data_IF_781535667215
#
_entry.id   IF_781535667215
#
_cell.length_a   1.000
_cell.length_b   1.000
_cell.length_c   1.000
_cell.angle_alpha   90.00
_cell.angle_beta   90.00
_cell.angle_gamma   90.00
#
_symmetry.space_group_name_H-M   'P 1'
#
loop_
_entity.id
_entity.type
_entity.pdbx_description
1 polymer ?
#
# COMPACT_ATOMS: atom_id res chain seq x y z
N UNK A 1 4.09 -29.36 -1.76
CA UNK A 1 3.52 -28.17 -1.95
C UNK A 1 4.66 -27.00 -2.95
N UNK A 2 5.07 -26.15 -3.55
CA UNK A 2 5.11 -25.69 -4.25
C UNK A 2 5.03 -24.24 -3.24
N UNK A 3 6.04 -23.65 -3.31
CA UNK A 3 6.81 -22.54 -2.65
C UNK A 3 6.19 -21.38 -3.86
N UNK A 4 5.55 -19.83 -3.70
CA UNK A 4 5.51 -19.02 -4.59
C UNK A 4 7.04 -18.84 -4.71
N UNK A 5 6.98 -18.25 -6.45
CA UNK A 5 7.63 -17.57 -7.23
C UNK A 5 8.34 -16.41 -7.00
N UNK A 6 7.67 -15.57 -5.95
CA UNK A 6 7.59 -14.70 -5.69
C UNK A 6 6.84 -14.65 -4.16
N UNK A 7 7.22 -13.20 -3.40
CA UNK A 7 6.76 -12.31 -2.33
C UNK A 7 5.42 -12.06 -2.61
N UNK A 8 4.58 -12.25 -1.85
CA UNK A 8 3.47 -11.69 -1.33
C UNK A 8 3.43 -10.10 -1.78
N UNK A 9 2.88 -9.55 -3.16
CA UNK A 9 2.91 -8.14 -3.33
C UNK A 9 1.46 -7.53 -2.74
N UNK A 10 1.89 -6.29 -2.35
CA UNK A 10 0.99 -5.32 -1.77
C UNK A 10 0.73 -4.02 -1.78
N UNK A 11 -0.15 -3.61 -2.00
CA UNK A 11 -0.43 -1.95 -2.23
C UNK A 11 -0.97 -1.22 -0.92
N UNK A 12 0.12 -0.53 -0.11
CA UNK A 12 -0.34 0.00 1.40
C UNK A 12 -0.81 1.85 0.70
N UNK A 13 -1.95 1.74 1.48
CA UNK A 13 -2.95 2.84 1.60
C UNK A 13 -2.09 4.36 2.33
N UNK A 14 -1.66 5.33 2.19
CA UNK A 14 -1.47 6.32 2.87
C UNK A 14 -1.45 6.34 4.61
N UNK A 15 -2.79 6.20 4.67
CA UNK A 15 -2.85 6.05 6.42
C UNK A 15 -2.40 4.82 7.18
N UNK A 16 -2.01 3.81 6.29
CA UNK A 16 -1.18 2.57 6.85
C UNK A 16 -0.13 2.95 6.72
N UNK A 17 0.34 3.41 5.87
CA UNK A 17 1.85 3.57 5.67
C UNK A 17 2.02 4.44 7.32
N UNK A 18 1.04 5.15 7.61
CA UNK A 18 1.68 6.48 9.21
C UNK A 18 1.30 5.53 10.17
N UNK A 19 0.50 4.47 10.25
CA UNK A 19 0.27 3.54 10.96
C UNK A 19 1.85 2.75 11.36
N UNK A 20 2.19 2.68 10.28
CA UNK A 20 3.86 1.61 10.52
C UNK A 20 5.07 2.55 10.68
N UNK A 21 5.12 3.55 9.54
CA UNK A 21 6.45 4.17 9.61
C UNK A 21 6.36 5.60 11.00
N UNK A 22 5.05 6.57 11.07
CA UNK A 22 4.76 7.08 11.99
C UNK A 22 4.23 7.14 13.74
N UNK A 23 3.25 6.47 13.34
CA UNK A 23 2.85 6.00 14.82
C UNK A 23 3.04 5.09 15.76
N UNK A 24 4.00 4.19 14.67
CA UNK A 24 4.80 2.48 15.16
C UNK A 24 3.69 1.79 15.66
N UNK A 25 2.07 1.60 15.30
CA UNK A 25 1.17 0.85 15.75
C UNK A 25 1.59 -0.29 16.77
N UNK A 26 1.83 -1.30 17.38
CA UNK A 26 2.20 -2.21 17.52
C UNK A 26 1.40 -3.39 17.11
N UNK A 27 -0.13 -3.38 16.84
CA UNK A 27 -1.31 -4.04 16.17
C UNK A 27 -0.77 -4.10 14.77
N UNK A 28 0.22 -3.32 14.04
CA UNK A 28 0.81 -3.75 12.69
C UNK A 28 2.41 -4.04 12.49
N UNK A 29 3.19 -4.37 13.20
CA UNK A 29 4.29 -4.64 13.76
C UNK A 29 4.45 -6.05 12.95
N UNK A 30 3.91 -7.08 12.94
CA UNK A 30 4.02 -8.45 12.06
C UNK A 30 4.32 -8.26 10.70
N UNK A 31 2.70 -6.71 10.23
CA UNK A 31 3.13 -6.78 8.44
C UNK A 31 4.81 -5.71 8.82
N UNK A 32 4.85 -4.83 9.44
CA UNK A 32 6.42 -4.24 9.04
C UNK A 32 7.39 -5.40 9.55
N UNK A 33 7.58 -6.02 9.70
CA UNK A 33 8.32 -7.19 10.12
C UNK A 33 8.60 -8.21 8.68
N UNK A 34 7.58 -8.39 8.60
CA UNK A 34 7.02 -9.52 6.91
C UNK A 34 8.16 -8.76 5.90
N UNK A 35 7.53 -7.17 6.08
CA UNK A 35 8.22 -5.98 4.89
C UNK A 35 9.79 -5.97 4.71
N UNK A 36 10.30 -6.33 6.40
CA UNK A 36 11.56 -6.29 6.38
C UNK A 36 12.24 -7.62 6.21
N UNK A 37 11.67 -8.57 6.62
CA UNK A 37 12.22 -9.90 5.86
C UNK A 37 12.52 -10.30 4.43
N UNK A 38 11.40 -9.56 3.85
CA UNK A 38 11.39 -9.83 2.27
C UNK A 38 10.17 -10.97 1.88
N UNK A 39 9.28 -11.47 3.37
CA UNK A 39 8.63 -12.37 2.87
C UNK A 39 7.03 -11.39 2.46
N UNK A 40 7.11 -10.10 2.56
CA UNK A 40 6.34 -9.67 1.80
C UNK A 40 6.47 -8.78 1.09
N UNK A 41 6.50 -7.97 -0.50
CA UNK A 41 7.00 -6.86 -1.02
C UNK A 41 6.07 -6.02 -1.14
N UNK A 42 6.14 -4.81 -0.35
CA UNK A 42 5.00 -3.28 -1.23
C UNK A 42 5.91 -2.63 -1.91
N UNK A 43 4.73 -1.96 -2.74
CA UNK A 43 5.48 -1.30 -3.66
C UNK A 43 4.23 -0.29 -3.92
N UNK A 44 5.04 1.25 -4.26
CA UNK A 44 4.12 2.35 -4.48
C UNK A 44 4.63 2.85 -5.60
N UNK A 45 3.88 3.95 -6.19
CA UNK A 45 4.10 4.55 -7.06
C UNK A 45 4.18 5.76 -7.28
N UNK A 46 4.72 6.87 -7.90
CA UNK A 46 5.50 8.22 -7.74
C UNK A 46 4.21 9.31 -7.16
N UNK A 47 3.08 8.90 -7.61
CA UNK A 47 1.91 10.04 -7.19
C UNK A 47 1.61 9.51 -5.57
N UNK A 48 1.54 8.10 -5.56
CA UNK A 48 1.05 7.64 -4.32
C UNK A 48 2.49 8.03 -2.89
N UNK A 49 3.84 7.97 -3.41
CA UNK A 49 4.44 8.03 -2.80
C UNK A 49 4.63 9.89 -2.78
N UNK A 50 4.38 11.19 -3.47
CA UNK A 50 4.33 12.15 -3.34
C UNK A 50 3.23 12.76 -2.41
N UNK A 51 2.06 11.45 -2.56
CA UNK A 51 1.15 11.92 -1.54
C UNK A 51 1.36 11.75 -0.04
N UNK A 52 2.50 10.63 0.24
CA UNK A 52 3.05 10.13 1.35
C UNK A 52 4.12 11.29 2.03
N UNK A 53 4.64 11.67 1.10
CA UNK A 53 5.32 13.04 1.54
C UNK A 53 5.29 14.22 1.97
N UNK A 54 4.04 14.24 1.21
CA UNK A 54 3.03 15.86 1.42
C UNK A 54 1.93 15.35 3.06
N UNK A 55 1.66 14.50 3.15
CA UNK A 55 1.03 13.93 4.61
C UNK A 55 1.77 14.17 5.42
N UNK A 56 3.37 13.92 5.54
CA UNK A 56 4.38 13.90 6.52
C UNK A 56 4.46 15.48 7.10
N UNK A 57 4.26 16.71 5.97
CA UNK A 57 3.94 18.09 6.43
C UNK A 57 2.65 18.39 7.13
N UNK A 58 2.06 17.60 7.49
CA UNK A 58 0.99 18.01 8.32
C UNK A 58 0.81 18.37 9.15
N UNK A 59 0.43 19.83 9.96
CA UNK A 59 1.14 20.06 11.24
C UNK A 59 0.86 19.48 12.58
N UNK A 60 -0.85 18.84 12.41
CA UNK A 60 -1.27 17.48 13.44
C UNK A 60 -0.33 16.37 14.02
N UNK A 61 0.81 15.93 13.10
CA UNK A 61 1.35 14.79 12.74
C UNK A 61 3.16 15.16 13.75
N UNK A 62 3.19 16.46 13.90
CA UNK A 62 4.52 17.01 14.61
C UNK A 62 5.32 16.86 14.11
N UNK A 63 6.27 16.37 12.68
CA UNK A 63 6.98 15.85 12.60
C UNK A 63 8.01 16.65 11.55
N UNK A 64 9.12 16.96 12.27
CA UNK A 64 10.20 17.53 11.83
C UNK A 64 10.71 17.23 10.61
N UNK A 65 12.01 18.14 10.47
CA UNK A 65 12.48 18.11 8.81
C UNK A 65 13.46 17.14 8.84
N UNK A 66 14.06 16.98 10.33
CA UNK A 66 15.06 16.13 10.39
C UNK A 66 14.43 14.17 10.49
N UNK A 67 13.44 14.49 11.29
CA UNK A 67 12.22 13.48 11.31
C UNK A 67 11.62 12.57 10.16
N UNK A 68 11.18 13.76 9.34
CA UNK A 68 10.52 13.29 8.05
C UNK A 68 12.11 12.66 6.91
N UNK A 69 12.85 13.52 6.97
CA UNK A 69 13.74 12.74 6.27
C UNK A 69 14.24 11.13 6.77
N UNK A 70 14.37 11.05 8.02
CA UNK A 70 14.49 9.33 8.38
C UNK A 70 13.14 9.09 7.66
N UNK A 71 11.94 9.24 8.05
CA UNK A 71 10.67 8.39 7.71
C UNK A 71 10.53 8.05 6.26
N UNK A 72 11.29 9.02 5.74
CA UNK A 72 11.23 8.98 3.51
C UNK A 72 11.88 7.50 3.42
N UNK A 73 13.05 7.85 4.06
CA UNK A 73 14.27 7.03 3.68
C UNK A 73 13.95 5.73 4.28
N UNK A 74 13.26 5.18 5.40
CA UNK A 74 12.89 4.51 5.91
C UNK A 74 11.71 3.74 5.02
N UNK A 75 10.30 4.06 4.59
CA UNK A 75 10.20 4.17 3.68
C UNK A 75 10.94 3.00 2.51
N UNK A 76 11.60 3.93 1.47
CA UNK A 76 12.07 3.74 0.66
C UNK A 76 12.99 2.68 0.68
N UNK A 77 13.34 2.28 1.81
CA UNK A 77 14.63 1.20 1.84
C UNK A 77 13.24 -0.07 2.14
N UNK A 78 12.12 0.01 2.22
CA UNK A 78 10.81 -1.04 2.06
C UNK A 78 9.83 -1.30 1.49
N UNK A 79 10.04 -0.19 0.41
CA UNK A 79 8.77 0.36 -0.40
C UNK A 79 9.27 0.44 -1.64
N UNK A 80 9.41 -0.30 -2.67
CA UNK A 80 9.26 -0.39 -4.27
C UNK A 80 8.51 0.77 -4.95
N UNK A 81 9.16 1.77 -5.56
CA UNK A 81 8.42 3.17 -6.14
C UNK A 81 8.72 2.46 -7.36
N UNK A 82 7.26 2.78 -8.47
CA UNK A 82 7.24 2.02 -9.62
C UNK A 82 6.43 3.61 -10.40
N UNK A 83 6.97 3.72 -11.73
CA UNK A 83 6.37 4.73 -12.42
C UNK A 83 5.18 4.63 -13.27
N UNK A 84 4.07 5.40 -13.30
CA UNK A 84 2.95 5.17 -14.30
C UNK A 84 3.37 4.89 -15.39
N UNK A 85 2.40 3.46 -15.73
CA UNK A 85 2.54 3.25 -17.03
C UNK A 85 2.41 3.93 -18.19
N UNK A 86 3.23 3.88 -19.34
CA UNK A 86 3.43 4.64 -20.38
C UNK A 86 2.23 4.77 -21.65
N UNK A 87 1.22 3.25 -20.99
CA UNK A 87 -0.42 3.19 -21.97
C UNK A 87 -1.23 2.89 -20.53
N UNK A 88 -2.49 3.44 -20.51
CA UNK A 88 -3.26 2.66 -19.99
C UNK A 88 -3.59 1.36 -19.86
N UNK A 89 -3.78 0.89 -18.88
CA UNK A 89 -4.72 -0.63 -19.15
C UNK A 89 -5.95 -0.40 -19.52
N UNK A 90 -5.86 -1.47 -20.31
CA UNK A 90 -7.35 -2.07 -21.09
C UNK A 90 -8.56 -2.41 -19.94
N UNK A 91 -7.95 -2.67 -18.99
CA UNK A 91 -8.89 -3.27 -17.67
C UNK A 91 -9.67 -2.47 -17.44
N UNK A 92 -10.90 -2.38 -17.10
CA UNK A 92 -11.67 -1.29 -16.60
C UNK A 92 -11.81 -1.87 -14.85
N UNK A 93 -11.28 -0.73 -14.19
CA UNK A 93 -11.47 -0.67 -12.54
C UNK A 93 -12.66 -0.28 -12.01
N UNK A 94 -13.13 -0.49 -10.83
CA UNK A 94 -14.06 0.34 -9.98
C UNK A 94 -14.02 1.22 -9.97
N UNK A 95 -14.98 2.45 -9.92
CA UNK A 95 -14.49 3.77 -9.68
C UNK A 95 -15.01 3.88 -8.02
N UNK A 96 -13.77 4.56 -7.57
CA UNK A 96 -13.44 5.08 -6.04
C UNK A 96 -14.77 6.47 -5.92
N UNK A 97 -15.19 6.43 -4.64
CA UNK A 97 -15.83 7.17 -4.74
C UNK A 97 -15.11 8.73 -4.72
N UNK A 98 -14.53 8.06 -3.60
CA UNK A 98 -13.17 9.49 -3.52
C UNK A 98 -11.82 9.73 -4.62
N UNK A 99 -11.54 10.33 -5.17
CA UNK A 99 -10.77 10.06 -6.11
C UNK A 99 -9.40 10.26 -6.33
N UNK A 100 -9.02 10.90 -4.90
CA UNK A 100 -8.08 10.74 -4.43
C UNK A 100 -6.86 9.55 -4.28
N UNK A 101 -7.77 8.05 -4.20
CA UNK A 101 -7.86 7.10 -3.82
C UNK A 101 -7.46 6.41 -4.69
N UNK A 102 -8.37 6.89 -6.55
CA UNK A 102 -8.61 5.85 -7.72
C UNK A 102 -6.77 5.53 -7.88
N UNK A 103 -5.95 5.83 -7.83
CA UNK A 103 -4.59 5.74 -7.97
C UNK A 103 -4.10 4.67 -7.21
N UNK A 104 -4.57 4.19 -5.97
CA UNK A 104 -3.98 2.62 -5.34
C UNK A 104 -4.63 1.92 -6.16
N UNK A 105 -6.00 1.98 -6.47
CA UNK A 105 -6.61 0.93 -7.19
C UNK A 105 -5.51 0.77 -8.94
N UNK A 106 -5.28 1.99 -9.71
CA UNK A 106 -4.54 1.78 -10.52
C UNK A 106 -2.77 1.14 -10.38
N UNK A 107 -2.63 1.65 -9.57
CA UNK A 107 -1.18 0.70 -8.93
C UNK A 107 -1.59 -0.79 -8.89
N UNK A 108 -2.53 -1.33 -8.01
CA UNK A 108 -2.77 -2.71 -7.68
C UNK A 108 -2.76 -3.62 -8.83
N UNK A 109 -3.70 -2.69 -9.66
CA UNK A 109 -3.79 -3.21 -11.43
C UNK A 109 -2.47 -3.21 -12.08
N UNK A 110 -1.44 -2.16 -12.05
CA UNK A 110 -0.41 -2.13 -13.08
C UNK A 110 0.69 -3.33 -12.43
N UNK A 111 0.92 -3.66 -11.20
CA UNK A 111 1.95 -4.48 -10.50
C UNK A 111 1.44 -5.86 -10.25
N UNK A 112 0.18 -5.98 -10.19
CA UNK A 112 -0.47 -7.19 -10.10
C UNK A 112 -0.33 -7.39 -8.51
N UNK A 113 -1.20 -6.71 -8.10
CA UNK A 113 -0.80 -6.99 -6.40
C UNK A 113 -1.94 -8.45 -5.94
N UNK A 114 -1.27 -8.91 -4.87
CA UNK A 114 -1.84 -9.99 -4.01
C UNK A 114 -2.91 -8.85 -3.48
N UNK A 115 -2.84 -7.88 -2.56
CA UNK A 115 -3.85 -7.31 -1.68
C UNK A 115 -3.51 -5.66 -1.64
N UNK A 116 -4.24 -5.02 -1.68
CA UNK A 116 -4.31 -3.47 -1.57
C UNK A 116 -4.91 -3.88 0.61
N UNK A 117 -3.99 -3.42 1.01
CA UNK A 117 -4.39 -3.15 2.35
C UNK A 117 -4.52 -1.45 2.66
N UNK A 118 -5.92 -0.83 3.12
CA UNK A 118 -6.48 0.31 2.95
C UNK A 118 -7.32 0.27 4.76
N UNK A 119 -7.38 1.53 5.13
CA UNK A 119 -8.78 1.59 6.28
C UNK A 119 -9.73 2.52 5.64
N UNK A 120 -9.84 2.90 4.33
CA UNK A 120 -10.34 3.74 3.88
C UNK A 120 -11.75 3.33 3.49
N UNK A 121 -13.02 3.65 3.79
CA UNK A 121 -14.40 3.08 3.71
C UNK A 121 -14.61 2.81 1.90
N UNK A 122 -14.66 3.88 1.57
CA UNK A 122 -14.43 4.16 -0.16
C UNK A 122 -13.74 3.07 -0.72
N UNK A 123 -12.53 2.58 -0.40
CA UNK A 123 -11.89 1.09 -0.90
C UNK A 123 -12.33 0.33 -0.56
N UNK A 124 -12.90 -0.26 0.54
CA UNK A 124 -13.15 -1.12 1.12
C UNK A 124 -14.74 -1.35 0.74
N UNK A 125 -15.35 -0.50 0.11
CA UNK A 125 -16.13 -0.82 -0.54
C UNK A 125 -16.15 -1.63 -1.60
N UNK A 126 -15.15 -1.35 -2.96
CA UNK A 126 -14.76 -2.04 -3.46
C UNK A 126 -14.55 -3.74 -3.42
N UNK A 127 -14.08 -3.97 -2.57
CA UNK A 127 -13.81 -5.28 -2.39
C UNK A 127 -14.26 -6.52 -3.01
N UNK A 128 -15.51 -6.30 -2.90
CA UNK A 128 -16.46 -7.70 -3.90
C UNK A 128 -16.36 -7.32 -4.96
N UNK A 129 -16.49 -6.18 -5.77
CA UNK A 129 -16.01 -6.09 -7.58
C UNK A 129 -14.97 -6.19 -7.43
N UNK A 130 -13.64 -6.01 -6.95
CA UNK A 130 -12.63 -6.72 -7.59
C UNK A 130 -11.91 -8.08 -7.50
N UNK A 131 -12.77 -8.66 -6.23
CA UNK A 131 -12.68 -10.09 -5.87
C UNK A 131 -13.22 -10.76 -7.06
N UNK A 132 -14.46 -10.33 -7.81
CA UNK A 132 -15.16 -11.04 -8.65
C UNK A 132 -14.50 -10.90 -9.91
N UNK A 133 -13.88 -9.33 -10.24
CA UNK A 133 -13.02 -9.48 -11.55
C UNK A 133 -11.68 -10.11 -11.74
N UNK A 134 -11.40 -10.71 -10.63
CA UNK A 134 -10.30 -11.57 -10.28
C UNK A 134 -8.84 -11.00 -10.54
N UNK A 135 -9.32 -9.32 -9.89
CA UNK A 135 -8.16 -8.51 -10.06
C UNK A 135 -7.09 -8.46 -8.21
N UNK A 136 -7.65 -7.89 -7.71
CA UNK A 136 -7.03 -7.86 -6.10
C UNK A 136 -7.75 -8.01 -5.06
N UNK A 137 -7.35 -8.25 -3.81
CA UNK A 137 -8.25 -8.04 -2.82
C UNK A 137 -8.11 -7.02 -1.92
N UNK A 138 -8.88 -6.66 -1.47
CA UNK A 138 -8.79 -4.92 -0.70
C UNK A 138 -9.23 -5.40 0.72
N UNK A 139 -8.35 -5.76 1.60
CA UNK A 139 -8.43 -5.72 2.99
C UNK A 139 -8.00 -4.67 3.90
N UNK A 140 -8.64 -4.72 5.26
CA UNK A 140 -8.23 -3.66 6.29
C UNK A 140 -6.88 -4.08 6.84
N UNK A 141 -6.33 -3.46 7.69
CA UNK A 141 -4.59 -4.13 8.19
C UNK A 141 -5.15 -5.05 9.32
N UNK A 142 -6.42 -5.37 9.86
CA UNK A 142 -6.67 -6.45 10.66
C UNK A 142 -7.02 -7.53 9.83
N UNK A 143 -7.38 -7.65 8.90
CA UNK A 143 -7.36 -9.09 8.15
C UNK A 143 -6.18 -9.46 7.65
N UNK A 144 -5.22 -8.68 7.58
CA UNK A 144 -4.38 -9.41 6.83
C UNK A 144 -3.06 -10.43 7.93
N UNK A 145 -2.85 -11.30 7.47
CA UNK A 145 -1.95 -12.30 7.98
C UNK A 145 -0.74 -12.49 7.34
N UNK A 146 0.21 -12.90 8.20
CA UNK A 146 1.37 -13.67 7.69
C UNK A 146 1.60 -14.76 6.55
N UNK A 147 1.79 -14.81 5.05
CA UNK A 147 1.71 -15.93 4.41
C UNK A 147 2.27 -16.80 4.98
N UNK A 148 1.77 -18.34 4.06
CA UNK A 148 2.10 -19.48 5.25
C UNK A 148 3.97 -19.42 4.10
N UNK A 149 4.35 -20.08 5.20
CA UNK A 149 6.18 -20.91 5.04
C UNK A 149 5.94 -22.04 4.05
#
# INVERSE_FOLDING_TARGET
>A
MSTPSHPQRLVLDTNVCLDLFVFRDPRWSGLLQAMRDGRVQAVTRTDCRMEWQRVLDYPHLKVDAAQKSGLIDEFDALISCVEPPAAPDMIKLPQCTDRDDQKFLELALQIRADLLITKDKALLKLAKKTARAGLFSIIPPQAWAPPAE
#
